data_IF_336203594527
#
_entry.id   IF_336203594527
#
_cell.length_a   1.000
_cell.length_b   1.000
_cell.length_c   1.000
_cell.angle_alpha   90.00
_cell.angle_beta   90.00
_cell.angle_gamma   90.00
#
_symmetry.space_group_name_H-M   'P 1'
#
loop_
_entity.id
_entity.type
_entity.pdbx_description
1 polymer ?
#
# COMPACT_ATOMS: atom_id res chain seq x y z
N UNK A 1 42.33 -19.60 19.13
CA UNK A 1 40.97 -19.94 18.68
C UNK A 1 39.68 -18.77 19.37
N UNK A 2 40.20 -17.74 18.79
CA UNK A 2 38.89 -17.20 19.56
C UNK A 2 37.85 -17.56 18.86
N UNK A 3 36.06 -17.70 19.72
CA UNK A 3 35.19 -18.09 19.13
C UNK A 3 34.51 -16.76 18.16
N UNK A 4 33.90 -17.26 17.04
CA UNK A 4 33.56 -16.63 16.21
C UNK A 4 32.34 -16.36 16.78
N UNK A 5 32.08 -14.78 16.94
CA UNK A 5 30.41 -14.32 17.43
C UNK A 5 29.70 -15.11 16.52
N UNK A 6 28.98 -15.98 16.61
CA UNK A 6 28.00 -16.18 16.66
C UNK A 6 26.82 -15.18 16.00
N UNK A 7 26.62 -15.35 14.98
CA UNK A 7 26.16 -14.78 13.91
C UNK A 7 24.67 -14.68 13.39
N UNK A 8 23.69 -15.38 14.72
CA UNK A 8 22.54 -15.13 14.95
C UNK A 8 21.98 -14.47 15.77
N UNK A 9 20.53 -14.15 15.51
CA UNK A 9 19.88 -12.70 15.35
C UNK A 9 20.35 -11.73 15.04
N UNK A 10 20.15 -11.10 14.04
CA UNK A 10 19.26 -9.76 13.86
C UNK A 10 18.77 -9.80 12.39
N UNK A 11 17.76 -10.92 13.07
CA UNK A 11 16.05 -11.06 11.77
C UNK A 11 15.24 -9.61 13.15
N UNK A 12 15.92 -8.48 12.59
CA UNK A 12 15.02 -7.15 12.87
C UNK A 12 13.57 -7.61 12.53
N UNK A 13 12.65 -8.05 13.34
CA UNK A 13 10.87 -8.29 12.69
C UNK A 13 10.92 -6.57 12.61
N UNK A 14 10.94 -5.95 11.31
CA UNK A 14 10.25 -4.52 10.91
C UNK A 14 9.09 -4.76 11.18
N UNK A 15 8.75 -4.01 12.08
CA UNK A 15 7.21 -3.37 12.53
C UNK A 15 6.60 -2.50 11.82
N UNK A 16 5.84 -2.65 11.23
CA UNK A 16 5.25 -1.93 10.29
C UNK A 16 4.52 -1.03 11.14
N UNK A 17 4.62 0.03 11.14
CA UNK A 17 3.87 1.41 11.41
C UNK A 17 3.48 2.62 10.24
N UNK A 18 2.82 2.39 9.29
CA UNK A 18 1.78 3.37 8.27
C UNK A 18 1.95 4.62 9.12
N UNK A 19 1.85 5.74 8.42
CA UNK A 19 1.81 7.03 8.29
C UNK A 19 0.34 7.58 8.89
N UNK A 20 0.48 8.21 9.56
CA UNK A 20 -1.39 8.38 9.68
C UNK A 20 -2.38 8.19 8.90
N UNK A 21 -3.73 8.19 8.80
CA UNK A 21 -4.82 8.74 7.67
C UNK A 21 -5.15 10.38 7.93
N UNK A 22 -4.84 10.78 7.35
CA UNK A 22 -4.84 12.62 7.33
C UNK A 22 -5.96 12.49 5.94
N UNK A 23 -6.44 11.33 5.78
CA UNK A 23 -7.27 11.57 4.31
C UNK A 23 -6.62 11.35 2.99
N UNK A 24 -7.05 11.53 2.11
CA UNK A 24 -6.62 10.59 0.50
C UNK A 24 -6.22 11.89 -0.12
N UNK A 25 -5.06 11.72 -0.28
CA UNK A 25 -4.32 13.23 -1.73
C UNK A 25 -4.72 12.48 -2.67
N UNK A 26 -5.70 13.34 -3.41
CA UNK A 26 -6.58 12.94 -4.69
C UNK A 26 -6.06 13.44 -5.78
N UNK A 27 -5.56 13.25 -6.90
CA UNK A 27 -5.19 13.64 -7.55
C UNK A 27 -5.63 14.10 -8.93
N UNK A 28 -6.95 12.87 -9.11
CA UNK A 28 -7.94 12.52 -10.06
C UNK A 28 -8.74 11.65 -9.50
N UNK A 29 -10.20 11.86 -9.65
CA UNK A 29 -11.28 10.62 -9.48
C UNK A 29 -12.17 11.32 -10.63
N UNK A 30 -12.78 9.81 -11.33
CA UNK A 30 -13.52 10.36 -12.16
C UNK A 30 -14.72 8.64 -12.48
N UNK A 31 -15.23 8.43 -13.21
CA UNK A 31 -16.29 6.98 -13.57
C UNK A 31 -15.35 5.98 -13.40
N UNK A 32 -14.19 5.63 -14.13
CA UNK A 32 -13.43 4.67 -14.42
C UNK A 32 -11.71 4.77 -13.73
N UNK A 33 -11.25 5.62 -13.38
CA UNK A 33 -10.39 5.89 -12.47
C UNK A 33 -10.42 6.98 -11.38
N UNK A 34 -9.23 6.20 -10.26
CA UNK A 34 -9.21 7.21 -9.44
C UNK A 34 -7.38 7.12 -9.40
N UNK A 35 -6.68 7.91 -8.79
CA UNK A 35 -5.50 8.37 -8.91
C UNK A 35 -5.24 8.65 -7.81
N UNK A 36 -4.68 8.59 -6.72
CA UNK A 36 -4.33 9.21 -5.89
C UNK A 36 -2.09 8.95 -5.49
N UNK A 37 -2.04 10.16 -4.84
CA UNK A 37 -0.44 10.12 -4.63
C UNK A 37 -0.07 9.35 -3.03
N UNK A 38 0.35 7.97 -3.24
CA UNK A 38 0.69 7.53 -1.99
C UNK A 38 1.87 7.84 -0.97
N UNK A 39 2.16 8.23 0.42
CA UNK A 39 2.66 8.52 1.15
C UNK A 39 3.84 7.29 1.03
N UNK A 40 4.63 7.52 1.53
CA UNK A 40 6.31 6.37 1.45
C UNK A 40 5.63 5.81 3.24
N UNK A 41 5.98 4.47 3.69
CA UNK A 41 5.94 4.09 4.60
C UNK A 41 4.12 2.68 4.47
N UNK A 42 3.50 3.43 3.58
CA UNK A 42 2.24 2.88 3.45
C UNK A 42 2.33 1.76 2.06
N UNK A 43 2.02 0.17 2.95
CA UNK A 43 1.74 -0.57 1.88
C UNK A 43 0.26 0.05 0.80
N UNK A 44 1.25 -0.47 -0.58
CA UNK A 44 -0.46 -0.31 -1.43
C UNK A 44 -1.44 -1.08 -1.42
N UNK A 45 -0.93 -2.55 -1.15
CA UNK A 45 -2.23 -3.67 -0.79
C UNK A 45 -1.94 -4.44 0.54
N UNK A 46 -3.03 -5.04 0.91
CA UNK A 46 -3.15 -5.22 2.23
C UNK A 46 -1.54 -6.52 2.48
N UNK A 47 -1.02 -6.11 3.40
CA UNK A 47 0.66 -7.23 3.95
C UNK A 47 0.21 -8.84 4.19
N UNK A 48 0.76 -9.82 4.38
CA UNK A 48 0.43 -11.12 5.42
C UNK A 48 0.67 -10.46 6.55
N UNK A 49 -0.52 -11.13 7.42
CA UNK A 49 -0.55 -11.10 8.72
C UNK A 49 -1.51 -9.90 8.89
N UNK A 50 -2.48 -9.62 10.41
CA UNK A 50 -3.09 -9.08 10.51
C UNK A 50 -2.63 -7.35 11.28
N UNK A 51 -1.45 -7.68 11.18
CA UNK A 51 -0.70 -6.20 11.40
C UNK A 51 -0.50 -5.67 10.52
N UNK A 52 -1.06 -5.90 9.32
CA UNK A 52 -0.33 -4.95 8.41
C UNK A 52 -1.64 -4.96 6.83
N UNK A 53 -2.63 -4.74 7.43
CA UNK A 53 -4.25 -4.87 6.73
C UNK A 53 -3.96 -3.53 6.79
N UNK A 54 -3.63 -2.63 6.97
CA UNK A 54 -3.82 -0.62 6.95
C UNK A 54 -3.23 -0.52 5.69
N UNK A 55 -3.59 -0.40 4.46
CA UNK A 55 -2.74 0.07 3.49
C UNK A 55 -3.59 0.67 2.36
N UNK A 56 -3.00 1.86 1.15
CA UNK A 56 -3.80 2.65 0.01
C UNK A 56 -5.17 1.98 -0.22
N UNK A 57 -4.95 0.67 -0.83
CA UNK A 57 -6.14 -0.15 -1.12
C UNK A 57 -7.54 0.38 -0.19
N UNK A 58 -7.46 -0.02 0.43
CA UNK A 58 -8.30 -0.39 1.73
C UNK A 58 -8.66 1.18 2.18
N UNK A 59 -7.85 2.23 2.49
CA UNK A 59 -8.38 3.45 2.75
C UNK A 59 -8.99 4.41 1.79
N UNK A 60 -8.75 3.49 0.02
CA UNK A 60 -9.46 4.56 -1.01
C UNK A 60 -10.82 3.54 -1.03
N UNK A 61 -10.63 2.34 -0.68
CA UNK A 61 -12.09 1.43 -0.60
C UNK A 61 -13.10 2.25 0.37
N UNK A 62 -12.89 2.89 1.36
CA UNK A 62 -13.92 3.39 2.36
C UNK A 62 -14.59 4.45 2.04
N UNK A 63 -13.41 5.46 0.72
CA UNK A 63 -14.75 6.32 -0.18
C UNK A 63 -15.20 5.74 -1.23
N UNK A 64 -14.44 4.74 -2.05
CA UNK A 64 -14.84 4.41 -3.62
C UNK A 64 -14.68 2.66 -3.58
N UNK A 65 -15.79 2.03 -2.97
CA UNK A 65 -15.97 0.87 -2.66
C UNK A 65 -15.50 -0.20 -3.96
N UNK A 66 -15.54 0.22 -5.12
CA UNK A 66 -15.48 -0.35 -6.39
C UNK A 66 -14.10 -0.14 -6.98
N UNK A 67 -13.69 0.76 -5.96
CA UNK A 67 -11.87 0.31 -6.55
C UNK A 67 -11.14 -0.68 -6.72
N UNK A 68 -10.70 -0.96 -7.15
CA UNK A 68 -9.77 -1.85 -7.56
C UNK A 68 -8.06 -1.75 -7.88
N UNK A 69 -7.40 -2.79 -7.33
CA UNK A 69 -5.72 -2.15 -8.05
C UNK A 69 -5.59 -3.13 -8.69
N UNK A 70 -4.48 -2.02 -10.01
CA UNK A 70 -4.13 -2.41 -11.46
C UNK A 70 -2.47 -2.38 -11.23
N UNK A 71 -2.00 -1.52 -10.54
CA UNK A 71 -0.69 -1.45 -10.03
C UNK A 71 -0.35 -1.64 -8.89
N UNK A 72 1.11 -1.44 -8.38
CA UNK A 72 1.20 -1.60 -6.53
C UNK A 72 2.80 -0.32 -7.05
N UNK A 73 2.99 0.12 -5.52
CA UNK A 73 4.08 0.37 -5.10
C UNK A 73 4.03 -0.19 -3.94
N UNK A 74 5.87 -0.30 -4.44
CA UNK A 74 6.46 -0.43 -2.42
C UNK A 74 6.25 0.14 -1.38
N UNK A 75 7.07 -0.38 -0.34
CA UNK A 75 6.19 0.47 0.91
C UNK A 75 7.18 1.50 1.36
N UNK A 76 8.59 1.35 0.56
CA UNK A 76 8.89 2.72 0.99
C UNK A 76 9.14 3.91 -0.42
N UNK A 77 8.06 3.40 -1.23
CA UNK A 77 7.74 4.24 -2.13
C UNK A 77 6.87 5.04 -2.06
N UNK A 78 7.30 6.08 -2.51
CA UNK A 78 5.61 7.71 -2.42
C UNK A 78 5.64 7.70 -3.66
N UNK A 79 4.25 7.81 -4.38
CA UNK A 79 4.05 8.72 -5.68
C UNK A 79 2.54 8.15 -6.10
N UNK A 80 2.35 8.57 -7.53
CA UNK A 80 0.77 7.98 -8.22
C UNK A 80 0.99 6.85 -8.17
N UNK A 81 -0.60 6.36 -7.57
CA UNK A 81 -0.93 4.83 -7.49
C UNK A 81 -2.20 5.02 -8.09
N UNK A 82 -2.58 4.06 -9.34
CA UNK A 82 -4.05 4.54 -9.93
C UNK A 82 -4.50 3.07 -9.49
N UNK A 83 -6.28 3.52 -9.34
CA UNK A 83 -6.90 2.15 -9.17
C UNK A 83 -7.96 2.87 -10.42
N UNK A 84 -8.74 1.08 -10.71
CA UNK A 84 -9.42 1.10 -11.28
C UNK A 84 -11.16 1.17 -10.68
N UNK A 85 -11.70 1.58 -11.37
CA UNK A 85 -13.53 1.97 -10.94
C UNK A 85 -14.54 0.95 -11.79
N UNK A 86 -14.28 -0.28 -10.74
CA UNK A 86 -15.07 -1.40 -11.10
C UNK A 86 -14.20 -2.32 -12.21
N UNK A 87 -15.06 -3.65 -12.31
CA UNK A 87 -14.56 -4.69 -13.16
C UNK A 87 -14.41 -4.76 -14.55
N UNK A 88 -15.02 -4.04 -15.38
CA UNK A 88 -14.58 -3.20 -16.75
C UNK A 88 -13.25 -2.26 -16.76
N UNK A 89 -13.06 -1.40 -16.24
CA UNK A 89 -11.99 -0.91 -15.96
C UNK A 89 -10.91 -1.66 -15.78
N UNK A 90 -11.17 -2.09 -14.86
CA UNK A 90 -10.14 -3.43 -14.04
C UNK A 90 -9.33 -3.91 -15.10
N UNK A 91 -10.33 -4.78 -16.04
CA UNK A 91 -9.49 -5.85 -17.00
C UNK A 91 -8.98 -4.70 -18.05
N UNK A 92 -9.27 -3.62 -18.30
CA UNK A 92 -9.09 -2.34 -19.26
C UNK A 92 -7.33 -2.03 -18.87
N UNK A 93 -6.70 -2.13 -17.98
CA UNK A 93 -5.71 -2.01 -17.08
C UNK A 93 -4.71 -2.98 -17.03
#
# INVERSE_FOLDING_TARGET
>A
MTPRPDLLLIRREVVYAPPADEGLDLVHVDESLIVVNKPEGLLSVPGRGDDRQDCMVHRVQQRFPDALTVHRLDMATSGLLVFARGEAMHRAL
#
